data_IF_847780246524
#
_entry.id   IF_847780246524
#
_cell.length_a   1.000
_cell.length_b   1.000
_cell.length_c   1.000
_cell.angle_alpha   90.00
_cell.angle_beta   90.00
_cell.angle_gamma   90.00
#
_symmetry.space_group_name_H-M   'P 1'
#
loop_
_entity.id
_entity.type
_entity.pdbx_description
1 polymer ?
#
# COMPACT_ATOMS: atom_id res chain seq x y z
N UNK A 1 -2.26 -43.18 -25.81
CA UNK A 1 -2.86 -42.44 -24.88
C UNK A 1 -1.94 -42.86 -23.54
N UNK A 2 -0.97 -41.61 -23.87
CA UNK A 2 0.21 -41.84 -22.41
C UNK A 2 -0.04 -41.04 -21.21
N UNK A 3 0.40 -41.84 -20.30
CA UNK A 3 0.52 -41.26 -18.86
C UNK A 3 0.32 -39.78 -18.40
N UNK A 4 -1.07 -39.67 -18.15
CA UNK A 4 -1.27 -37.69 -17.35
C UNK A 4 0.71 -37.52 -16.79
N UNK A 5 1.33 -36.70 -17.18
CA UNK A 5 2.15 -36.53 -16.18
C UNK A 5 1.85 -35.53 -15.12
N UNK A 6 1.05 -35.15 -14.08
CA UNK A 6 1.21 -34.05 -13.00
C UNK A 6 2.73 -33.81 -12.57
N UNK A 7 3.14 -32.62 -13.08
CA UNK A 7 3.90 -31.88 -12.51
C UNK A 7 4.23 -31.97 -11.48
N UNK A 8 4.90 -31.91 -10.32
CA UNK A 8 4.08 -31.71 -9.13
C UNK A 8 5.43 -30.55 -8.39
N UNK A 9 5.27 -29.35 -8.45
CA UNK A 9 6.23 -28.38 -7.90
C UNK A 9 6.14 -28.30 -6.30
N UNK A 10 7.02 -28.83 -5.64
CA UNK A 10 6.95 -28.51 -4.49
C UNK A 10 8.03 -27.14 -4.00
N UNK A 11 6.82 -26.35 -3.93
CA UNK A 11 7.56 -24.88 -3.40
C UNK A 11 7.36 -24.58 -2.10
N UNK A 12 8.54 -24.56 -1.05
CA UNK A 12 8.89 -23.72 0.20
C UNK A 12 8.63 -22.54 0.23
N UNK A 13 7.49 -21.68 0.20
CA UNK A 13 7.25 -20.50 -0.41
C UNK A 13 7.42 -20.10 1.14
N UNK A 14 7.77 -18.31 1.30
CA UNK A 14 7.52 -17.33 2.01
C UNK A 14 5.70 -16.79 2.18
N UNK A 15 5.30 -16.37 3.28
CA UNK A 15 3.89 -15.59 3.59
C UNK A 15 3.82 -14.88 2.26
N UNK A 16 4.08 -14.13 1.48
CA UNK A 16 3.89 -13.64 0.37
C UNK A 16 3.97 -14.63 -1.12
N UNK A 17 4.48 -15.94 -0.92
CA UNK A 17 3.94 -17.09 -2.20
C UNK A 17 2.66 -17.20 -1.80
N UNK A 18 2.11 -17.82 -0.63
CA UNK A 18 1.07 -18.25 -0.21
C UNK A 18 0.02 -16.98 -0.60
N UNK A 19 0.29 -15.59 -0.17
CA UNK A 19 -0.70 -14.71 -0.93
C UNK A 19 -0.59 -14.80 -2.43
N UNK A 20 0.57 -14.94 -3.10
CA UNK A 20 0.08 -15.18 -4.47
C UNK A 20 -0.64 -16.28 -5.11
N UNK A 21 -0.47 -17.62 -4.46
CA UNK A 21 -1.34 -18.47 -4.48
C UNK A 21 -2.35 -18.30 -4.26
N UNK A 22 -2.76 -17.66 -3.27
CA UNK A 22 -4.38 -17.34 -2.94
C UNK A 22 -4.88 -16.39 -4.19
N UNK A 23 -4.19 -15.54 -4.75
CA UNK A 23 -4.66 -14.67 -5.96
C UNK A 23 -4.63 -15.45 -7.03
N UNK A 24 -4.01 -16.41 -7.23
CA UNK A 24 -4.32 -17.06 -8.68
C UNK A 24 -5.54 -17.80 -8.55
N UNK A 25 -6.15 -18.66 -7.20
CA UNK A 25 -7.01 -19.10 -6.96
C UNK A 25 -8.65 -18.80 -7.00
N UNK A 26 -8.12 -17.39 -6.93
CA UNK A 26 -9.25 -16.03 -6.89
C UNK A 26 -9.58 -15.86 -8.11
N UNK A 27 -8.21 -15.67 -9.26
CA UNK A 27 -8.26 -15.77 -10.99
C UNK A 27 -8.68 -16.73 -11.54
N UNK A 28 -9.39 -17.88 -10.95
CA UNK A 28 -9.96 -19.30 -11.22
C UNK A 28 -8.77 -20.09 -12.23
N UNK A 29 -7.88 -19.82 -11.62
CA UNK A 29 -6.40 -21.15 -12.18
C UNK A 29 -6.14 -22.10 -10.82
N UNK A 30 -6.85 -22.82 -11.40
CA UNK A 30 -7.00 -24.34 -11.01
C UNK A 30 -5.69 -24.25 -9.95
N UNK A 31 -4.98 -24.39 -8.30
CA UNK A 31 -4.08 -24.71 -8.44
C UNK A 31 -4.36 -26.30 -7.85
N UNK A 32 -4.07 -27.23 -8.52
CA UNK A 32 -4.41 -28.54 -8.16
C UNK A 32 -2.97 -29.21 -6.78
N UNK A 33 -4.06 -29.12 -5.82
CA UNK A 33 -3.44 -29.58 -4.43
C UNK A 33 -3.42 -30.65 -4.49
N UNK A 34 -1.83 -31.65 -4.14
CA UNK A 34 -2.32 -33.33 -4.07
C UNK A 34 -1.72 -33.32 -2.71
N UNK A 35 -2.81 -32.61 -1.37
CA UNK A 35 -2.68 -33.02 -0.12
C UNK A 35 -4.13 -33.28 0.26
N UNK A 36 -3.83 -34.25 1.45
CA UNK A 36 -4.91 -34.44 2.36
C UNK A 36 -5.77 -33.41 2.42
N UNK A 37 -7.14 -33.51 2.47
CA UNK A 37 -7.88 -32.32 2.17
C UNK A 37 -7.78 -31.89 3.54
N UNK A 38 -7.75 -30.10 3.53
CA UNK A 38 -6.98 -29.39 4.36
C UNK A 38 -8.09 -29.72 5.99
N UNK A 39 -8.18 -29.62 7.04
CA UNK A 39 -9.29 -29.38 8.33
C UNK A 39 -10.26 -28.25 7.91
N UNK A 40 -11.83 -29.11 7.23
CA UNK A 40 -12.19 -28.16 6.82
C UNK A 40 -12.48 -26.83 7.87
N UNK A 41 -12.11 -25.66 7.27
CA UNK A 41 -12.29 -24.56 7.79
C UNK A 41 -13.49 -23.88 8.65
N UNK A 42 -13.40 -23.38 9.47
CA UNK A 42 -14.95 -22.65 10.36
C UNK A 42 -15.61 -22.32 9.52
N UNK A 43 -17.16 -22.48 9.04
CA UNK A 43 -17.89 -21.67 8.27
C UNK A 43 -17.77 -19.88 8.93
N UNK A 44 -17.96 -19.58 8.58
CA UNK A 44 -18.33 -17.98 9.02
C UNK A 44 -19.68 -17.23 8.18
N UNK A 45 -20.41 -16.76 8.96
CA UNK A 45 -21.41 -16.33 8.28
C UNK A 45 -22.07 -15.22 8.88
N UNK A 46 -23.14 -14.48 8.54
CA UNK A 46 -23.57 -13.32 9.48
C UNK A 46 -25.15 -14.02 9.77
N UNK A 47 -25.55 -13.83 11.29
CA UNK A 47 -26.48 -14.28 11.91
C UNK A 47 -28.12 -13.85 11.56
N UNK A 48 -28.54 -13.76 10.60
CA UNK A 48 -29.88 -13.13 10.26
C UNK A 48 -30.50 -12.67 11.39
N UNK A 49 -30.73 -13.04 12.95
CA UNK A 49 -31.30 -12.73 13.76
C UNK A 49 -30.67 -11.85 14.50
N UNK A 50 -29.10 -11.57 14.94
CA UNK A 50 -28.58 -10.80 15.19
C UNK A 50 -28.62 -8.98 14.24
N UNK A 51 -30.00 -8.57 14.17
CA UNK A 51 -30.33 -7.54 13.23
C UNK A 51 -29.40 -6.06 13.89
N UNK A 52 -29.54 -6.13 15.28
CA UNK A 52 -29.09 -5.01 16.29
C UNK A 52 -27.54 -5.00 16.54
N UNK A 53 -26.83 -6.21 15.78
CA UNK A 53 -25.53 -5.89 15.66
C UNK A 53 -25.00 -6.11 14.42
N UNK A 54 -26.06 -5.60 13.51
CA UNK A 54 -25.94 -4.59 12.40
C UNK A 54 -25.14 -3.90 12.00
N UNK A 55 -23.81 -3.83 10.88
CA UNK A 55 -23.57 -2.16 10.62
C UNK A 55 -23.07 -2.29 9.18
N UNK A 56 -24.09 -1.15 8.82
CA UNK A 56 -23.75 -0.37 7.24
C UNK A 56 -22.93 0.25 7.29
N UNK A 57 -22.38 0.08 6.27
CA UNK A 57 -20.42 0.80 6.04
C UNK A 57 -20.81 1.45 4.67
N UNK A 58 -20.56 2.67 4.56
CA UNK A 58 -20.78 3.58 3.73
C UNK A 58 -19.69 3.21 2.07
N UNK A 59 -20.53 2.93 1.31
CA UNK A 59 -19.53 3.26 0.07
C UNK A 59 -19.44 4.01 -0.78
N UNK A 60 -17.87 4.56 -0.61
CA UNK A 60 -17.05 5.67 -1.16
C UNK A 60 -16.88 5.03 -2.71
N UNK A 61 -16.97 5.90 -3.58
CA UNK A 61 -16.21 5.68 -4.68
C UNK A 61 -15.44 6.84 -4.83
N UNK A 62 -13.71 6.88 -4.93
CA UNK A 62 -13.12 7.46 -5.17
C UNK A 62 -13.09 8.53 -6.53
N UNK A 63 -12.92 9.44 -6.61
CA UNK A 63 -13.03 10.19 -8.11
C UNK A 63 -11.41 10.97 -8.20
N UNK A 64 -10.17 9.97 -8.54
CA UNK A 64 -9.05 10.93 -8.28
C UNK A 64 -9.06 11.74 -9.47
N UNK A 65 -9.00 12.99 -8.96
CA UNK A 65 -8.45 14.65 -10.17
C UNK A 65 -7.16 14.97 -10.07
N UNK A 66 -6.45 14.97 -10.66
CA UNK A 66 -5.25 15.39 -10.92
C UNK A 66 -5.23 17.20 -10.77
N UNK A 67 -5.21 18.28 -10.16
CA UNK A 67 -4.84 19.42 -10.21
C UNK A 67 -3.22 19.72 -10.41
N UNK A 68 -3.34 19.98 -11.59
CA UNK A 68 -1.32 20.49 -12.01
C UNK A 68 -2.06 21.99 -11.36
N UNK A 69 -0.99 22.22 -10.39
CA UNK A 69 -0.88 23.67 -10.30
C UNK A 69 1.16 23.58 -11.32
N UNK A 70 1.16 24.62 -11.93
CA UNK A 70 1.95 24.66 -13.09
C UNK A 70 3.62 24.38 -12.51
N UNK A 71 3.66 23.41 -13.43
CA UNK A 71 4.73 22.71 -13.05
C UNK A 71 6.41 23.38 -13.80
N UNK A 72 7.38 24.61 -12.78
CA UNK A 72 8.15 25.09 -13.44
C UNK A 72 9.37 24.77 -12.98
N UNK A 73 10.28 26.03 -12.85
CA UNK A 73 11.70 25.42 -12.30
C UNK A 73 11.93 25.48 -10.84
N UNK A 74 10.91 25.53 -9.92
CA UNK A 74 10.96 25.37 -8.56
C UNK A 74 11.23 24.01 -8.25
N UNK A 75 10.51 23.12 -8.98
CA UNK A 75 10.35 21.72 -8.83
C UNK A 75 11.88 20.87 -8.56
N UNK A 76 13.00 21.72 -9.28
CA UNK A 76 14.42 20.96 -9.13
C UNK A 76 15.13 21.67 -7.91
N UNK A 77 14.12 22.77 -7.42
CA UNK A 77 15.13 23.37 -5.95
C UNK A 77 15.36 22.65 -4.67
N UNK A 78 16.38 22.31 -4.63
CA UNK A 78 16.64 21.53 -3.08
C UNK A 78 16.62 19.82 -3.48
N UNK A 79 16.96 19.46 -4.91
CA UNK A 79 16.82 18.37 -5.13
C UNK A 79 18.31 17.82 -5.33
N UNK A 80 18.33 16.41 -5.28
CA UNK A 80 20.14 16.18 -4.53
C UNK A 80 20.82 16.11 -5.67
N UNK A 81 22.14 16.54 -5.74
CA UNK A 81 22.92 15.62 -6.88
C UNK A 81 23.38 14.47 -6.43
N UNK A 82 23.73 14.10 -8.03
CA UNK A 82 24.24 12.41 -7.78
C UNK A 82 25.87 12.44 -8.05
N UNK A 83 26.37 12.92 -6.68
CA UNK A 83 28.15 12.50 -6.82
C UNK A 83 28.77 11.22 -7.55
N UNK A 84 28.00 10.24 -7.43
CA UNK A 84 28.53 9.62 -8.20
C UNK A 84 28.51 9.87 -9.93
N UNK A 85 27.50 10.61 -10.07
CA UNK A 85 27.47 10.93 -12.17
C UNK A 85 28.83 11.39 -12.56
N UNK A 86 29.64 11.73 -11.20
CA UNK A 86 31.03 12.20 -12.47
C UNK A 86 31.92 11.25 -12.30
N UNK A 87 31.88 10.10 -11.96
CA UNK A 87 32.54 8.81 -12.21
C UNK A 87 32.86 8.32 -13.71
N UNK A 88 33.66 8.42 -14.24
CA UNK A 88 34.04 8.12 -15.39
C UNK A 88 33.36 6.62 -15.95
N UNK A 89 32.88 5.92 -16.43
CA UNK A 89 32.57 4.94 -16.84
C UNK A 89 33.70 4.07 -17.54
N UNK A 90 34.09 2.65 -16.68
CA UNK A 90 35.02 2.05 -17.61
C UNK A 90 34.57 1.83 -19.03
N UNK A 91 35.31 0.98 -19.89
CA UNK A 91 34.71 0.72 -21.35
C UNK A 91 33.33 -0.39 -21.21
N UNK A 92 32.63 -0.48 -21.14
CA UNK A 92 31.80 -1.41 -21.01
C UNK A 92 31.76 -2.26 -21.84
N UNK A 93 32.44 -3.28 -21.94
CA UNK A 93 32.72 -4.56 -22.73
C UNK A 93 31.61 -5.53 -22.35
N UNK A 94 30.72 -5.65 -23.49
CA UNK A 94 30.11 -7.38 -22.97
C UNK A 94 30.41 -8.48 -23.61
N UNK A 95 30.16 -9.30 -22.51
CA UNK A 95 31.24 -10.64 -22.67
C UNK A 95 29.51 -11.76 -23.29
N UNK A 96 29.65 -11.94 -24.66
CA UNK A 96 28.55 -12.89 -25.27
C UNK A 96 29.34 -14.24 -25.42
N UNK A 97 28.37 -15.22 -24.36
CA UNK A 97 28.59 -16.47 -24.46
C UNK A 97 27.37 -17.51 -25.26
N UNK A 98 28.41 -17.75 -26.70
CA UNK A 98 27.48 -18.80 -27.48
C UNK A 98 27.09 -19.95 -26.74
N UNK A 99 26.13 -20.24 -26.16
CA UNK A 99 25.34 -21.67 -25.80
C UNK A 99 24.79 -22.41 -26.95
N UNK A 100 24.90 -23.42 -26.99
CA UNK A 100 24.33 -24.20 -27.78
C UNK A 100 23.12 -24.72 -27.19
N UNK A 101 21.44 -24.47 -28.16
CA UNK A 101 20.34 -24.33 -27.01
C UNK A 101 20.06 -25.87 -27.21
N UNK A 102 20.84 -26.98 -27.39
CA UNK A 102 20.03 -28.55 -27.56
C UNK A 102 21.44 -29.20 -26.19
N UNK A 103 22.75 -29.06 -26.22
CA UNK A 103 23.30 -29.44 -25.16
C UNK A 103 24.09 -28.45 -24.08
N UNK A 104 23.11 -27.30 -24.53
CA UNK A 104 23.53 -26.32 -22.85
C UNK A 104 25.36 -26.40 -22.99
N UNK A 105 26.23 -26.64 -24.26
CA UNK A 105 28.03 -26.44 -23.84
C UNK A 105 27.99 -24.74 -24.79
N UNK A 106 29.03 -24.23 -24.19
CA UNK A 106 29.34 -23.33 -24.46
C UNK A 106 30.06 -23.40 -26.10
N UNK A 107 30.08 -22.81 -26.95
CA UNK A 107 30.58 -22.92 -27.95
C UNK A 107 31.50 -22.14 -28.70
N UNK A 108 31.67 -20.80 -28.02
CA UNK A 108 32.84 -20.08 -28.13
C UNK A 108 32.31 -18.77 -26.78
N UNK A 109 33.41 -17.87 -26.63
CA UNK A 109 33.17 -16.43 -25.91
C UNK A 109 33.60 -15.54 -26.83
N UNK A 110 32.92 -14.65 -27.35
CA UNK A 110 33.32 -13.43 -27.94
C UNK A 110 32.80 -12.31 -27.63
N UNK A 111 34.03 -11.27 -27.52
CA UNK A 111 34.16 -10.22 -26.96
C UNK A 111 33.60 -9.04 -27.56
N UNK A 112 32.28 -8.52 -28.27
CA UNK A 112 31.68 -7.59 -29.03
C UNK A 112 32.01 -6.19 -28.22
N UNK A 113 32.40 -5.48 -28.75
CA UNK A 113 32.90 -4.17 -28.10
C UNK A 113 31.46 -3.34 -29.29
N UNK A 114 30.39 -3.26 -28.68
CA UNK A 114 29.94 -2.71 -29.80
C UNK A 114 29.85 -1.01 -29.68
N UNK A 115 30.59 -0.57 -30.45
CA UNK A 115 30.53 0.95 -30.59
C UNK A 115 29.32 1.57 -31.33
N UNK A 116 28.06 1.45 -30.28
CA UNK A 116 27.34 2.15 -31.00
C UNK A 116 27.34 3.90 -30.42
N UNK A 117 27.40 4.35 -31.70
CA UNK A 117 27.84 5.41 -31.43
C UNK A 117 26.99 6.28 -30.31
N UNK A 118 28.04 7.20 -29.50
CA UNK A 118 27.19 8.11 -28.10
C UNK A 118 26.10 8.65 -28.64
N UNK A 119 24.55 8.44 -28.13
CA UNK A 119 23.56 9.54 -28.57
C UNK A 119 23.73 10.75 -28.66
N UNK A 120 22.87 11.71 -29.23
CA UNK A 120 23.16 13.20 -29.45
C UNK A 120 22.36 13.86 -28.00
N UNK A 121 22.72 14.72 -27.29
CA UNK A 121 21.88 15.06 -26.11
C UNK A 121 20.71 14.94 -26.33
N UNK A 122 19.66 15.97 -26.89
CA UNK A 122 18.68 15.60 -27.40
C UNK A 122 17.82 14.25 -27.28
N UNK A 123 18.57 13.45 -27.71
CA UNK A 123 17.63 12.18 -27.75
C UNK A 123 17.76 11.66 -26.21
N UNK A 124 19.25 11.65 -25.40
CA UNK A 124 18.77 11.56 -24.26
C UNK A 124 18.20 12.03 -23.59
N UNK A 125 18.04 13.57 -23.43
CA UNK A 125 16.95 14.27 -22.80
C UNK A 125 15.62 14.18 -23.26
N UNK A 126 15.32 13.78 -24.52
CA UNK A 126 14.09 13.17 -24.92
C UNK A 126 13.56 11.68 -23.98
N UNK A 127 14.33 10.73 -24.31
CA UNK A 127 14.42 9.53 -23.68
C UNK A 127 14.06 9.64 -22.45
N UNK A 128 14.78 10.29 -21.18
CA UNK A 128 14.41 10.68 -20.05
C UNK A 128 13.20 11.41 -19.60
N UNK A 129 13.05 12.44 -20.34
CA UNK A 129 11.97 13.38 -20.22
C UNK A 129 10.39 12.23 -20.78
N UNK A 130 10.77 11.67 -21.44
CA UNK A 130 9.35 10.14 -21.79
C UNK A 130 9.11 9.40 -20.61
N UNK A 131 9.89 9.29 -19.97
CA UNK A 131 10.11 8.02 -19.26
C UNK A 131 9.84 8.31 -17.86
N UNK A 132 9.86 9.71 -17.25
CA UNK A 132 9.93 10.72 -16.27
C UNK A 132 7.99 10.95 -16.20
N UNK A 133 7.67 11.05 -17.71
CA UNK A 133 6.42 11.62 -17.49
C UNK A 133 5.73 10.37 -17.49
N UNK A 134 6.70 9.07 -18.40
CA UNK A 134 5.60 8.03 -17.84
C UNK A 134 5.69 7.16 -16.39
N UNK A 135 6.79 7.67 -15.81
CA UNK A 135 6.59 7.23 -14.29
C UNK A 135 5.85 8.03 -13.25
N UNK A 136 5.94 9.40 -13.86
CA UNK A 136 5.25 10.94 -12.87
C UNK A 136 3.75 10.48 -13.04
N UNK A 137 3.26 9.72 -14.65
CA UNK A 137 1.88 9.52 -14.77
C UNK A 137 1.21 11.12 -15.20
N UNK A 138 2.11 11.71 -15.96
CA UNK A 138 1.92 12.88 -16.67
C UNK A 138 1.41 12.82 -18.10
N UNK A 139 0.85 12.43 -18.79
CA UNK A 139 0.73 12.22 -20.04
C UNK A 139 0.01 13.17 -20.70
N UNK A 140 1.35 14.11 -21.73
CA UNK A 140 0.93 15.14 -22.43
C UNK A 140 1.74 16.20 -22.08
N UNK A 141 2.34 15.95 -21.16
CA UNK A 141 3.62 17.24 -20.54
C UNK A 141 4.78 17.29 -20.90
N UNK A 142 4.95 16.58 -22.10
CA UNK A 142 6.34 16.73 -22.18
C UNK A 142 7.07 17.96 -22.44
N UNK A 143 6.19 18.80 -23.23
CA UNK A 143 6.63 20.22 -23.31
C UNK A 143 7.06 21.10 -22.32
N UNK A 144 6.50 20.62 -21.43
CA UNK A 144 6.27 21.67 -19.95
C UNK A 144 7.67 20.56 -18.96
N UNK A 145 7.80 19.61 -18.85
CA UNK A 145 8.64 18.99 -18.31
C UNK A 145 10.26 18.32 -18.78
N UNK A 146 10.61 19.20 -20.23
CA UNK A 146 11.24 18.57 -21.27
C UNK A 146 12.91 20.09 -20.58
N UNK A 147 12.32 20.94 -20.42
CA UNK A 147 12.75 22.07 -19.87
C UNK A 147 13.48 22.05 -18.63
N UNK A 148 12.66 21.53 -17.83
CA UNK A 148 13.22 21.54 -16.45
C UNK A 148 14.17 20.13 -16.17
N UNK A 149 13.35 18.77 -16.88
CA UNK A 149 14.98 17.93 -17.17
C UNK A 149 16.10 18.56 -18.05
N UNK A 150 15.97 18.88 -18.63
CA UNK A 150 17.56 19.94 -19.01
C UNK A 150 18.22 21.11 -17.86
N UNK A 151 17.23 21.54 -17.31
CA UNK A 151 17.97 22.69 -16.60
C UNK A 151 18.50 21.90 -15.33
N UNK A 152 17.86 20.49 -14.69
CA UNK A 152 17.74 19.63 -13.67
C UNK A 152 19.58 18.98 -14.02
N UNK A 153 19.82 18.48 -15.22
CA UNK A 153 20.81 17.47 -15.67
C UNK A 153 21.91 19.05 -15.84
N UNK A 154 21.68 19.76 -16.17
CA UNK A 154 22.60 20.99 -16.45
C UNK A 154 23.17 21.75 -15.03
N UNK A 155 22.37 22.13 -13.95
CA UNK A 155 22.64 22.45 -13.14
C UNK A 155 22.97 22.63 -11.41
N UNK A 156 22.24 20.71 -11.43
CA UNK A 156 21.95 20.19 -10.04
C UNK A 156 22.42 18.90 -10.01
N UNK A 157 21.95 17.78 -10.99
CA UNK A 157 22.30 16.24 -11.07
C UNK A 157 24.22 16.33 -10.93
N UNK A 158 24.81 16.73 -11.26
CA UNK A 158 26.36 16.79 -11.11
C UNK A 158 26.80 17.41 -9.93
N UNK A 159 26.01 18.29 -9.47
CA UNK A 159 26.35 18.75 -8.56
C UNK A 159 27.57 20.51 -8.71
N UNK A 160 27.19 20.36 -10.10
CA UNK A 160 27.84 21.58 -10.62
C UNK A 160 27.20 22.00 -11.89
N UNK A 161 27.17 22.96 -12.45
CA UNK A 161 26.77 23.50 -13.97
C UNK A 161 28.09 22.56 -14.97
N UNK A 162 27.33 22.22 -15.78
CA UNK A 162 28.20 21.61 -16.75
C UNK A 162 27.43 21.88 -18.00
N UNK A 163 28.59 21.51 -19.00
CA UNK A 163 28.30 21.55 -20.47
C UNK A 163 27.37 20.49 -21.37
N UNK A 164 26.09 20.74 -21.61
CA UNK A 164 25.46 19.14 -21.79
C UNK A 164 25.80 18.59 -22.97
N UNK A 165 26.55 19.47 -24.11
CA UNK A 165 26.92 18.79 -25.88
C UNK A 165 28.09 17.84 -25.24
N UNK A 166 29.13 17.86 -24.49
CA UNK A 166 30.25 17.10 -24.25
C UNK A 166 30.09 15.28 -24.57
N UNK A 167 30.78 15.14 -25.12
CA UNK A 167 31.36 13.64 -25.23
C UNK A 167 30.93 12.94 -23.73
N UNK A 168 31.81 13.67 -22.89
CA UNK A 168 32.14 12.93 -21.38
C UNK A 168 30.08 12.87 -21.03
N UNK A 169 29.66 13.92 -21.26
CA UNK A 169 28.71 13.92 -20.50
C UNK A 169 27.36 13.58 -20.60
N UNK A 170 27.66 13.34 -22.34
CA UNK A 170 27.10 12.27 -22.80
C UNK A 170 27.01 11.02 -22.53
N UNK A 171 28.17 10.16 -22.16
CA UNK A 171 28.38 9.06 -21.85
C UNK A 171 28.12 8.54 -20.41
N UNK A 172 28.28 9.16 -20.07
CA UNK A 172 27.77 9.60 -18.40
C UNK A 172 26.26 9.41 -18.12
N UNK A 173 25.55 10.55 -19.02
CA UNK A 173 24.08 10.40 -19.29
C UNK A 173 23.75 8.69 -19.82
N UNK A 174 24.40 8.29 -20.75
CA UNK A 174 23.71 6.95 -21.33
C UNK A 174 24.32 5.54 -20.19
N UNK A 175 24.59 5.93 -18.64
CA UNK A 175 24.31 4.81 -17.91
C UNK A 175 23.32 4.53 -17.24
N UNK A 176 23.22 3.69 -17.09
CA UNK A 176 21.55 2.92 -16.61
C UNK A 176 21.63 3.48 -15.03
N UNK A 177 22.44 3.65 -14.37
CA UNK A 177 22.71 3.86 -13.36
C UNK A 177 22.34 5.90 -12.90
N UNK A 178 22.54 6.50 -13.59
CA UNK A 178 22.41 7.64 -14.05
C UNK A 178 21.19 7.97 -14.17
N UNK A 179 20.88 7.60 -15.54
CA UNK A 179 19.58 8.06 -15.93
C UNK A 179 18.30 7.27 -14.76
N UNK A 180 18.42 6.22 -14.20
CA UNK A 180 17.98 5.84 -13.58
C UNK A 180 17.40 6.71 -12.21
N UNK A 181 18.70 7.28 -11.26
CA UNK A 181 18.46 8.14 -10.46
C UNK A 181 17.96 9.15 -11.22
N UNK A 182 17.93 10.13 -12.52
CA UNK A 182 17.48 11.18 -13.16
C UNK A 182 16.05 10.89 -12.63
N UNK A 183 15.50 9.87 -13.42
CA UNK A 183 14.29 9.63 -13.57
C UNK A 183 13.75 9.91 -12.16
N UNK A 184 13.92 8.79 -11.44
CA UNK A 184 13.21 8.31 -10.15
C UNK A 184 13.39 9.54 -8.95
N UNK A 185 14.33 10.85 -9.58
CA UNK A 185 14.05 12.01 -8.43
C UNK A 185 13.37 12.98 -9.14
N UNK A 186 13.33 12.94 -10.64
CA UNK A 186 12.51 13.91 -11.00
C UNK A 186 10.67 13.42 -10.65
N UNK A 187 10.79 12.12 -11.34
CA UNK A 187 9.26 11.73 -11.22
C UNK A 187 8.93 11.86 -9.59
N UNK A 188 9.45 11.62 -8.61
CA UNK A 188 8.83 11.99 -7.61
C UNK A 188 8.77 13.20 -7.58
N UNK A 189 9.68 14.19 -7.57
CA UNK A 189 9.65 15.10 -7.07
C UNK A 189 8.18 16.24 -8.20
N UNK A 190 8.16 15.74 -9.19
CA UNK A 190 7.12 16.01 -9.99
C UNK A 190 5.93 15.64 -9.87
N UNK A 191 5.83 13.93 -8.94
CA UNK A 191 4.68 13.61 -8.81
C UNK A 191 4.03 14.22 -6.93
N UNK A 192 5.28 14.79 -6.27
CA UNK A 192 4.46 15.91 -5.35
C UNK A 192 4.29 17.11 -5.70
N UNK A 193 4.82 17.66 -6.25
CA UNK A 193 3.67 18.68 -6.95
C UNK A 193 2.42 18.72 -7.60
N UNK A 194 2.12 17.35 -8.42
CA UNK A 194 0.79 17.15 -9.13
C UNK A 194 0.10 16.79 -7.76
N UNK A 195 -0.86 17.53 -6.85
CA UNK A 195 -1.44 16.92 -6.23
C UNK A 195 -2.75 16.45 -6.78
N UNK A 196 -2.83 14.85 -6.57
CA UNK A 196 -4.12 14.45 -6.49
C UNK A 196 -4.75 14.54 -5.71
N UNK A 197 -6.18 14.71 -6.31
CA UNK A 197 -6.72 15.20 -5.10
C UNK A 197 -7.58 14.20 -5.26
N UNK A 198 -8.49 13.39 -4.32
CA UNK A 198 -9.42 12.26 -4.00
C UNK A 198 -10.36 13.19 -3.47
N UNK A 199 -11.29 12.92 -4.29
CA UNK A 199 -12.87 13.21 -3.98
C UNK A 199 -13.43 11.91 -3.94
N UNK A 200 -14.61 11.54 -2.84
CA UNK A 200 -15.51 10.66 -2.72
C UNK A 200 -17.12 10.91 -3.21
N UNK A 201 -17.42 10.14 -3.95
CA UNK A 201 -19.44 9.99 -4.14
C UNK A 201 -19.88 9.07 -3.37
N UNK A 202 -20.80 9.44 -2.79
CA UNK A 202 -21.93 8.40 -1.69
C UNK A 202 -22.40 7.50 -2.65
N UNK A 203 -22.28 6.02 -2.67
CA UNK A 203 -23.52 5.63 -3.40
C UNK A 203 -24.53 5.34 -2.85
N UNK A 204 -25.42 5.00 -3.57
CA UNK A 204 -26.70 4.77 -3.18
C UNK A 204 -27.35 3.91 -1.57
N UNK A 205 -26.52 2.78 -2.02
CA UNK A 205 -26.53 1.21 -1.08
C UNK A 205 -25.23 1.61 -0.34
N UNK A 206 -25.29 1.45 1.00
CA UNK A 206 -24.12 1.10 2.33
C UNK A 206 -23.90 -0.72 1.83
N UNK A 207 -22.72 -0.70 2.75
CA UNK A 207 -22.71 -2.59 2.46
C UNK A 207 -22.93 -2.53 4.00
N UNK A 208 -24.13 -3.60 3.89
CA UNK A 208 -25.27 -4.37 4.97
C UNK A 208 -23.89 -5.67 5.23
N UNK A 209 -23.61 -5.76 6.83
CA UNK A 209 -22.83 -6.94 7.14
C UNK A 209 -23.52 -7.78 7.34
N UNK A 210 -24.62 -7.77 7.46
CA UNK A 210 -25.52 -9.00 7.85
C UNK A 210 -25.72 -9.66 6.67
N UNK A 211 -25.84 -8.70 5.33
CA UNK A 211 -26.22 -9.23 3.48
C UNK A 211 -25.45 -9.58 3.43
N UNK A 212 -23.71 -9.70 3.75
CA UNK A 212 -22.89 -10.88 3.57
C UNK A 212 -22.96 -12.50 3.02
N UNK A 213 -22.01 -12.77 2.15
CA UNK A 213 -22.69 -14.30 2.14
C UNK A 213 -21.36 -14.62 3.01
N UNK A 214 -21.49 -15.80 3.36
CA UNK A 214 -20.55 -17.07 4.49
C UNK A 214 -19.55 -17.27 3.63
N UNK A 215 -18.53 -17.56 4.67
CA UNK A 215 -16.89 -17.67 3.81
C UNK A 215 -16.38 -19.05 4.93
N UNK A 216 -15.51 -19.92 4.40
CA UNK A 216 -14.84 -20.68 5.11
C UNK A 216 -13.62 -20.04 5.73
N UNK A 217 -13.00 -20.12 7.05
CA UNK A 217 -12.15 -19.74 7.81
C UNK A 217 -10.96 -20.50 8.13
N UNK A 218 -9.63 -20.41 7.75
CA UNK A 218 -8.72 -21.53 8.58
C UNK A 218 -7.69 -21.52 9.27
N UNK A 219 -8.14 -19.84 9.86
CA UNK A 219 -6.97 -19.25 11.04
C UNK A 219 -7.71 -19.31 11.96
N UNK A 220 -7.44 -18.62 13.31
CA UNK A 220 -7.86 -18.75 14.30
C UNK A 220 -9.02 -17.40 14.47
N UNK A 221 -10.13 -17.77 15.57
CA UNK A 221 -11.31 -17.18 15.68
C UNK A 221 -11.34 -17.16 16.90
N UNK A 222 -12.74 -16.27 17.86
CA UNK A 222 -13.57 -16.39 18.82
C UNK A 222 -14.73 -16.39 18.48
N UNK A 223 -15.55 -16.78 19.70
CA UNK A 223 -16.89 -16.23 19.99
C UNK A 223 -17.33 -14.97 20.46
N UNK A 224 -17.78 -14.01 20.11
CA UNK A 224 -18.34 -12.78 21.02
C UNK A 224 -19.95 -12.54 20.42
N UNK A 225 -20.03 -11.46 21.28
CA UNK A 225 -21.80 -11.19 21.62
C UNK A 225 -22.35 -9.88 20.94
N UNK A 226 -21.34 -8.57 20.95
CA UNK A 226 -21.54 -7.95 20.25
C UNK A 226 -21.34 -7.78 19.01
N UNK A 227 -21.00 -8.61 17.85
CA UNK A 227 -21.15 -9.01 16.39
C UNK A 227 -21.99 -9.95 16.00
N UNK A 228 -22.47 -9.41 14.59
CA UNK A 228 -23.31 -10.02 13.49
C UNK A 228 -23.33 -11.46 12.95
N UNK A 229 -21.98 -11.92 12.92
CA UNK A 229 -20.95 -13.10 12.60
C UNK A 229 -21.69 -14.16 13.74
N UNK A 230 -21.38 -15.18 13.97
CA UNK A 230 -21.56 -16.45 14.28
C UNK A 230 -20.06 -16.57 15.23
N UNK A 231 -19.20 -16.43 14.23
CA UNK A 231 -18.05 -16.12 15.41
C UNK A 231 -17.08 -15.38 14.52
N UNK A 232 -15.64 -14.74 15.39
CA UNK A 232 -15.38 -13.35 14.83
C UNK A 232 -13.89 -14.07 14.36
N UNK A 233 -13.65 -13.81 13.03
CA UNK A 233 -12.36 -14.01 12.52
C UNK A 233 -10.96 -14.02 12.98
N UNK A 234 -9.67 -14.34 12.97
CA UNK A 234 -8.79 -13.76 14.01
C UNK A 234 -7.79 -14.10 13.13
N UNK A 235 -6.60 -12.97 12.79
CA UNK A 235 -5.39 -13.44 12.04
C UNK A 235 -4.33 -13.44 12.76
N UNK A 236 -4.67 -12.88 13.74
CA UNK A 236 -3.12 -13.32 14.99
C UNK A 236 -3.72 -13.01 16.27
N UNK A 237 -3.24 -13.49 17.32
CA UNK A 237 -3.31 -12.93 19.01
C UNK A 237 -3.79 -12.12 19.40
N UNK A 238 -2.85 -10.94 19.07
CA UNK A 238 -3.13 -9.25 19.15
C UNK A 238 -5.02 -8.84 18.67
N UNK A 239 -5.43 -9.68 17.47
CA UNK A 239 -6.63 -8.89 16.50
C UNK A 239 -7.15 -10.03 17.49
N UNK A 240 -6.84 -11.02 18.29
CA UNK A 240 -8.28 -11.88 19.33
C UNK A 240 -7.90 -11.34 20.39
N UNK A 241 -7.81 -10.52 20.92
CA UNK A 241 -7.77 -9.88 22.22
C UNK A 241 -8.05 -8.64 22.03
N UNK A 242 -7.63 -7.92 21.50
CA UNK A 242 -8.67 -6.47 20.25
C UNK A 242 -9.90 -6.48 20.30
N UNK A 243 -10.69 -7.97 19.55
CA UNK A 243 -11.39 -8.22 19.21
C UNK A 243 -12.23 -8.56 20.79
N UNK A 244 -12.02 -9.27 21.73
CA UNK A 244 -12.49 -9.41 23.23
C UNK A 244 -12.58 -8.02 23.78
N UNK A 245 -11.95 -7.16 23.68
CA UNK A 245 -12.01 -5.73 24.16
C UNK A 245 -12.64 -5.12 24.10
N UNK A 246 -13.32 -5.36 22.69
CA UNK A 246 -14.12 -4.53 22.07
C UNK A 246 -15.77 -5.18 22.49
N UNK A 247 -15.93 -6.55 22.61
CA UNK A 247 -17.26 -7.20 23.28
C UNK A 247 -17.54 -6.62 24.51
N UNK A 248 -16.40 -6.49 25.52
CA UNK A 248 -16.33 -6.25 26.63
C UNK A 248 -16.33 -5.31 26.57
N UNK A 249 -16.54 -3.77 26.25
CA UNK A 249 -16.29 -2.34 26.26
C UNK A 249 -17.98 -2.23 26.54
N UNK A 250 -17.79 -1.71 27.74
CA UNK A 250 -19.37 -1.11 27.80
C UNK A 250 -20.21 0.30 26.95
N UNK A 251 -19.70 0.44 26.11
CA UNK A 251 -19.66 2.05 25.39
C UNK A 251 -19.64 1.75 24.06
N UNK A 252 -19.41 0.18 23.75
CA UNK A 252 -19.27 -0.38 22.39
C UNK A 252 -20.67 -1.20 22.40
N UNK A 253 -21.56 -0.64 21.36
CA UNK A 253 -22.86 -1.71 21.01
C UNK A 253 -22.56 -2.45 20.11
N UNK A 254 -21.91 -2.56 18.85
CA UNK A 254 -21.76 -3.61 18.13
C UNK A 254 -20.39 -3.42 17.58
N UNK A 255 -19.42 -4.50 16.74
CA UNK A 255 -18.42 -4.19 16.02
C UNK A 255 -18.67 -5.30 15.01
N UNK A 256 -17.40 -5.43 14.21
CA UNK A 256 -17.01 -6.85 13.15
C UNK A 256 -15.87 -6.31 13.24
N UNK A 257 -14.91 -7.86 13.02
CA UNK A 257 -13.54 -7.66 11.92
C UNK A 257 -13.69 -7.96 10.63
N UNK A 258 -13.29 -7.11 9.80
CA UNK A 258 -12.83 -6.91 8.61
C UNK A 258 -12.18 -8.04 8.11
N UNK A 259 -12.56 -8.68 7.20
CA UNK A 259 -11.93 -9.91 7.09
C UNK A 259 -11.31 -9.67 5.17
N UNK A 260 -10.26 -8.65 4.83
CA UNK A 260 -9.77 -8.43 3.98
C UNK A 260 -11.33 -8.96 2.62
N UNK A 261 -10.59 -9.73 1.40
CA UNK A 261 -11.97 -9.91 0.66
C UNK A 261 -12.89 -10.56 1.15
N UNK A 262 -13.07 -11.29 2.15
CA UNK A 262 -14.67 -11.74 2.54
C UNK A 262 -15.51 -11.10 3.01
N UNK A 263 -15.47 -9.95 3.50
CA UNK A 263 -15.98 -8.81 3.58
C UNK A 263 -16.42 -7.52 2.90
N UNK A 264 -15.66 -7.62 2.07
CA UNK A 264 -16.11 -6.99 0.61
C UNK A 264 -16.12 -5.19 0.43
N UNK A 265 -15.33 -4.91 1.77
CA UNK A 265 -15.10 -3.48 2.36
C UNK A 265 -13.29 -3.17 2.27
N UNK A 266 -13.35 -2.09 1.52
CA UNK A 266 -11.96 -1.90 1.37
C UNK A 266 -11.99 0.49 0.94
N UNK A 267 -10.81 0.49 1.04
CA UNK A 267 -10.23 1.97 0.78
C UNK A 267 -9.25 1.89 0.06
N UNK A 268 -9.39 2.18 -1.81
CA UNK A 268 -8.40 2.74 -2.72
C UNK A 268 -7.70 3.88 -1.60
N UNK A 269 -6.29 3.95 -2.06
CA UNK A 269 -5.05 4.87 -1.89
C UNK A 269 -4.42 4.80 -2.72
N UNK A 270 -3.40 5.84 -2.75
CA UNK A 270 -2.28 6.50 -3.95
C UNK A 270 -0.93 5.63 -3.13
N UNK A 271 -0.53 4.47 -3.50
CA UNK A 271 1.00 4.09 -2.81
C UNK A 271 2.09 5.19 -2.80
N UNK A 272 2.97 4.75 -1.99
CA UNK A 272 4.29 5.41 -2.66
C UNK A 272 4.94 5.86 -3.63
N UNK A 273 4.70 4.75 -5.20
CA UNK A 273 4.96 4.75 -6.57
C UNK A 273 4.01 5.68 -7.03
N UNK A 274 2.28 5.56 -6.30
CA UNK A 274 1.70 7.00 -7.29
C UNK A 274 0.68 6.16 -7.81
N UNK A 275 0.69 4.13 -7.44
CA UNK A 275 -0.06 3.55 -7.95
C UNK A 275 -1.87 3.25 -7.06
N UNK A 276 -2.54 3.01 -7.38
CA UNK A 276 -3.63 2.52 -7.33
C UNK A 276 -3.35 1.76 -6.33
N UNK A 277 -3.09 1.75 -4.73
CA UNK A 277 -3.68 0.18 -4.48
C UNK A 277 -4.87 0.39 -3.09
N UNK A 278 -5.26 -1.32 -3.18
CA UNK A 278 -6.45 -1.16 -2.11
C UNK A 278 -6.20 -1.78 -0.38
N UNK A 279 -6.32 -1.12 0.45
CA UNK A 279 -6.33 -1.23 1.93
C UNK A 279 -7.14 -1.91 2.65
N UNK A 280 -7.26 -2.82 3.69
CA UNK A 280 -8.26 -3.72 4.20
C UNK A 280 -7.93 -3.24 5.35
N UNK A 281 -9.31 -2.36 6.22
CA UNK A 281 -9.17 -1.96 7.82
C UNK A 281 -9.43 -3.22 8.35
N UNK A 282 -8.90 -3.20 10.01
CA UNK A 282 -9.05 -4.83 10.23
C UNK A 282 -10.30 -4.71 11.32
N UNK A 283 -11.27 -3.50 11.84
CA UNK A 283 -12.20 -3.63 12.54
C UNK A 283 -12.78 -2.29 11.97
N UNK A 284 -14.53 -2.59 12.43
CA UNK A 284 -15.45 -1.52 12.10
C UNK A 284 -16.48 -1.83 13.63
N UNK A 285 -16.64 -0.71 14.28
CA UNK A 285 -17.10 -0.57 15.96
C UNK A 285 -18.23 1.02 15.51
N UNK A 286 -19.23 0.84 16.36
CA UNK A 286 -20.00 1.28 17.05
C UNK A 286 -19.97 1.77 18.16
N UNK A 287 -19.45 3.01 18.79
CA UNK A 287 -19.73 3.43 20.05
C UNK A 287 -20.89 4.34 20.51
N UNK A 288 -21.30 4.32 21.45
CA UNK A 288 -21.91 4.99 22.20
C UNK A 288 -21.47 6.22 23.05
N UNK A 289 -20.86 7.18 22.44
CA UNK A 289 -20.90 8.21 22.67
C UNK A 289 -21.72 9.69 23.92
N UNK A 290 -21.52 9.24 24.95
CA UNK A 290 -22.87 10.23 25.41
C UNK A 290 -23.87 10.24 24.85
N UNK A 291 -24.57 9.28 24.43
CA UNK A 291 -26.05 8.98 23.48
C UNK A 291 -25.38 9.55 22.23
N UNK A 292 -24.40 9.80 21.61
CA UNK A 292 -24.77 9.86 19.96
C UNK A 292 -23.42 8.52 19.59
N UNK A 293 -23.98 8.26 18.62
CA UNK A 293 -23.30 6.54 17.71
C UNK A 293 -22.02 7.27 16.98
N UNK A 294 -21.03 7.17 17.79
CA UNK A 294 -19.66 7.30 16.54
C UNK A 294 -19.37 5.74 15.79
N UNK A 295 -18.76 6.28 14.85
CA UNK A 295 -18.31 4.89 14.31
C UNK A 295 -16.68 5.00 13.77
N UNK A 296 -16.01 3.75 14.35
CA UNK A 296 -15.30 3.93 14.26
C UNK A 296 -14.17 3.07 13.01
N UNK A 297 -13.21 3.15 12.23
CA UNK A 297 -12.85 2.14 11.73
C UNK A 297 -11.40 2.28 12.04
N UNK A 298 -11.47 0.73 12.40
CA UNK A 298 -9.86 1.01 13.26
C UNK A 298 -8.86 -0.48 12.58
N UNK A 299 -7.34 -0.18 12.74
CA UNK A 299 -6.61 -0.74 12.42
C UNK A 299 -5.45 -0.89 13.32
N UNK A 300 -4.90 -2.82 13.44
CA UNK A 300 -4.50 -3.57 14.53
C UNK A 300 -2.81 -3.35 14.03
N UNK A 301 -1.89 -2.86 14.51
CA UNK A 301 -0.73 -3.21 14.16
C UNK A 301 0.76 -3.68 14.65
N UNK A 302 0.86 -4.73 14.14
CA UNK A 302 2.32 -5.36 14.95
C UNK A 302 3.42 -4.77 14.40
N UNK A 303 3.72 -4.29 13.19
CA UNK A 303 4.89 -3.95 12.61
C UNK A 303 4.66 -3.22 11.85
N UNK A 304 4.94 -1.42 11.51
CA UNK A 304 4.97 -0.46 10.36
C UNK A 304 5.65 -0.67 8.94
N UNK A 305 5.25 -0.85 7.86
CA UNK A 305 5.98 -0.74 6.90
C UNK A 305 5.67 0.38 6.22
N UNK A 306 6.58 0.56 5.08
CA UNK A 306 6.92 2.01 4.33
C UNK A 306 5.52 2.29 3.90
N UNK A 307 4.44 2.01 3.63
CA UNK A 307 3.15 2.59 2.74
C UNK A 307 1.71 2.65 4.32
N UNK A 308 2.49 2.37 5.53
CA UNK A 308 1.62 2.57 6.40
C UNK A 308 0.93 4.26 6.65
N UNK A 309 1.99 5.01 6.47
CA UNK A 309 1.91 6.63 6.89
C UNK A 309 0.34 7.39 5.57
N UNK A 310 0.48 6.29 4.38
CA UNK A 310 -0.40 6.66 3.02
C UNK A 310 -1.91 6.12 3.38
N UNK A 311 -1.64 4.72 3.63
CA UNK A 311 -3.01 3.81 4.18
C UNK A 311 -3.57 4.23 5.56
N UNK A 312 -2.94 5.42 6.57
CA UNK A 312 -3.61 6.18 7.64
C UNK A 312 -4.25 7.29 7.38
N UNK A 313 -3.35 8.11 6.06
CA UNK A 313 -4.01 9.68 6.05
C UNK A 313 -5.02 9.29 5.25
N UNK A 314 -5.23 8.38 4.70
CA UNK A 314 -6.47 7.92 3.27
C UNK A 314 -7.69 7.69 4.27
N UNK A 315 -7.47 6.46 5.46
CA UNK A 315 -8.26 6.10 6.02
C UNK A 315 -8.94 7.41 7.23
N UNK A 316 -8.08 8.01 7.38
CA UNK A 316 -8.64 9.71 8.23
C UNK A 316 -9.50 10.32 6.53
N UNK A 317 -9.02 10.21 5.76
CA UNK A 317 -10.07 11.32 4.98
C UNK A 317 -11.23 10.35 4.68
N UNK A 318 -11.13 9.05 4.37
CA UNK A 318 -12.17 8.17 3.95
C UNK A 318 -13.34 8.56 5.04
N UNK A 319 -12.57 8.56 6.55
CA UNK A 319 -13.71 8.73 7.14
C UNK A 319 -14.10 10.30 7.47
N UNK A 320 -13.49 11.30 7.38
CA UNK A 320 -13.73 12.71 7.04
C UNK A 320 -14.81 12.78 5.70
N UNK A 321 -15.01 12.09 5.11
CA UNK A 321 -15.90 12.18 3.55
C UNK A 321 -17.12 11.27 4.17
N UNK A 322 -16.87 10.16 4.96
CA UNK A 322 -17.89 9.28 5.05
C UNK A 322 -18.82 10.81 5.92
N UNK A 323 -18.01 11.00 6.91
CA UNK A 323 -19.17 11.76 8.04
C UNK A 323 -19.60 13.28 7.48
N UNK A 324 -19.05 13.48 6.50
CA UNK A 324 -19.93 14.50 5.63
C UNK A 324 -20.89 14.31 4.79
N UNK A 325 -21.09 13.01 4.28
CA UNK A 325 -21.94 12.51 3.39
C UNK A 325 -23.03 11.57 3.90
N UNK A 326 -22.84 10.64 5.24
CA UNK A 326 -23.93 10.35 5.53
C UNK A 326 -24.59 10.85 6.86
N UNK A 327 -23.68 11.96 7.34
CA UNK A 327 -24.39 12.54 8.92
C UNK A 327 -24.36 11.77 9.99
N UNK A 328 -23.20 11.26 10.08
CA UNK A 328 -22.84 10.07 10.83
C UNK A 328 -21.41 10.41 11.43
N UNK A 329 -21.31 10.30 12.56
CA UNK A 329 -19.45 11.10 12.47
C UNK A 329 -19.26 9.46 12.59
N UNK A 330 -18.07 9.23 11.64
CA UNK A 330 -16.71 8.05 11.94
C UNK A 330 -15.62 8.78 11.72
N UNK A 331 -15.16 7.81 12.59
CA UNK A 331 -13.55 8.07 12.95
C UNK A 331 -12.03 7.17 12.47
N UNK A 332 -11.14 7.44 12.36
CA UNK A 332 -10.20 6.02 12.30
C UNK A 332 -9.33 5.83 13.55
N UNK A 333 -8.88 5.39 13.91
CA UNK A 333 -8.13 4.62 14.66
C UNK A 333 -6.80 3.83 14.38
N UNK A 334 -5.76 3.57 15.11
CA UNK A 334 -4.78 3.14 14.99
C UNK A 334 -4.07 2.39 15.74
N UNK A 335 -4.28 1.01 16.06
CA UNK A 335 -3.99 0.91 17.56
C UNK A 335 -2.36 -0.22 17.57
N UNK A 336 -1.66 0.06 18.37
CA UNK A 336 0.05 -0.34 17.78
C UNK A 336 -0.15 -0.91 19.00
N UNK A 337 0.47 -2.84 19.12
CA UNK A 337 0.51 -3.41 19.20
C UNK A 337 1.08 -2.78 21.12
N UNK A 338 2.14 -2.30 20.90
CA UNK A 338 2.99 -1.86 22.37
C UNK A 338 2.02 -0.94 22.90
N UNK A 339 1.51 0.03 22.65
CA UNK A 339 0.48 0.93 23.14
C UNK A 339 -0.46 -0.41 23.74
N UNK A 340 -1.33 -0.97 22.87
CA UNK A 340 -2.30 -1.60 23.58
C UNK A 340 -1.74 -2.63 24.57
N UNK A 341 -0.56 -3.08 24.87
CA UNK A 341 -0.12 -3.78 26.10
C UNK A 341 0.15 -3.04 26.71
N UNK A 342 0.77 -1.63 27.09
CA UNK A 342 1.24 -0.80 27.84
C UNK A 342 -0.19 -0.27 28.67
N UNK A 343 -1.16 -0.38 27.92
CA UNK A 343 -2.32 -0.07 28.25
C UNK A 343 -3.54 -0.84 29.08
N UNK A 344 -3.16 -2.26 28.74
CA UNK A 344 -3.65 -3.30 29.32
C UNK A 344 -3.07 -4.13 30.36
N UNK A 345 -1.78 -3.49 30.72
CA UNK A 345 -1.19 -4.73 31.57
C UNK A 345 -1.81 -4.69 32.99
N UNK A 346 -2.55 -3.58 33.53
CA UNK A 346 -2.98 -3.90 34.57
C UNK A 346 -4.59 -4.44 34.22
N UNK A 347 -4.75 -5.69 33.70
CA UNK A 347 -5.88 -6.32 33.19
C UNK A 347 -6.59 -6.75 34.32
N UNK A 348 -6.27 -5.99 35.79
CA UNK A 348 -7.50 -6.56 37.15
C UNK A 348 -8.09 -5.10 37.35
N UNK A 349 -8.05 -4.18 36.47
CA UNK A 349 -8.87 -3.34 35.96
C UNK A 349 -9.80 -3.27 35.00
N UNK A 350 -9.48 -4.15 34.08
CA UNK A 350 -10.06 -4.40 32.61
C UNK A 350 -11.46 -4.37 32.42
N UNK A 351 -11.95 -5.14 33.24
CA UNK A 351 -13.84 -5.43 33.07
C UNK A 351 -14.45 -3.49 33.09
N UNK A 352 -14.15 -2.94 33.64
CA UNK A 352 -14.19 -1.30 34.32
C UNK A 352 -14.08 -0.61 32.97
N UNK A 353 -13.37 -0.80 32.16
CA UNK A 353 -12.51 0.54 31.00
C UNK A 353 -13.80 0.35 30.03
N UNK A 354 -13.79 1.22 29.37
CA UNK A 354 -14.46 1.57 28.37
C UNK A 354 -13.78 1.95 27.03
N UNK A 355 -13.91 1.55 25.97
CA UNK A 355 -13.38 1.91 24.49
C UNK A 355 -12.63 3.39 24.80
N UNK A 356 -13.67 4.35 24.93
CA UNK A 356 -13.41 5.63 25.00
C UNK A 356 -12.35 6.09 26.26
N UNK A 357 -12.54 5.24 27.30
CA UNK A 357 -11.54 5.52 28.32
C UNK A 357 -10.11 5.30 27.47
N UNK A 358 -9.94 4.05 26.88
CA UNK A 358 -9.06 3.58 26.28
C UNK A 358 -8.58 4.57 24.82
N UNK A 359 -9.28 5.06 24.11
CA UNK A 359 -9.05 5.81 23.69
C UNK A 359 -8.50 7.22 23.75
N UNK A 360 -9.06 8.10 25.06
CA UNK A 360 -8.69 8.83 25.49
C UNK A 360 -6.84 8.88 25.72
N UNK A 361 -6.91 7.85 26.48
CA UNK A 361 -5.50 7.02 27.35
C UNK A 361 -4.30 7.45 25.65
N UNK A 362 -4.92 7.01 24.64
CA UNK A 362 -4.01 6.70 23.14
C UNK A 362 -4.06 8.51 23.27
N UNK A 363 -4.91 8.97 22.95
CA UNK A 363 -4.47 10.04 22.70
C UNK A 363 -3.36 10.88 23.20
N UNK A 364 -3.40 10.65 24.68
CA UNK A 364 -2.63 11.34 25.73
C UNK A 364 -0.96 10.69 25.44
N UNK A 365 -0.96 9.75 24.93
CA UNK A 365 0.35 8.89 24.14
C UNK A 365 0.80 9.47 23.48
N UNK A 366 -0.25 9.87 22.65
CA UNK A 366 0.50 10.45 21.38
C UNK A 366 0.84 11.61 21.34
N UNK A 367 0.15 12.58 22.10
CA UNK A 367 0.79 14.30 22.43
C UNK A 367 1.67 14.09 22.78
N UNK A 368 1.78 13.02 24.69
CA UNK A 368 3.17 13.50 24.64
C UNK A 368 4.71 12.91 24.16
N UNK A 369 4.38 11.73 22.73
CA UNK A 369 5.02 11.49 22.02
C UNK A 369 5.61 12.63 21.19
N UNK A 370 4.49 13.58 20.58
CA UNK A 370 4.52 15.03 20.02
C UNK A 370 5.37 15.66 20.29
N UNK A 371 5.41 15.73 21.47
CA UNK A 371 6.28 16.98 22.50
C UNK A 371 7.76 16.81 22.76
N UNK A 372 7.80 15.23 22.87
CA UNK A 372 9.44 14.86 22.93
C UNK A 372 10.06 15.26 21.53
N UNK A 373 9.26 14.92 20.65
CA UNK A 373 10.15 14.74 19.47
C UNK A 373 10.45 16.59 18.66
N UNK A 374 9.99 17.62 19.61
CA UNK A 374 9.78 19.33 19.40
C UNK A 374 11.09 19.69 20.33
N UNK A 375 11.64 19.14 21.67
CA UNK A 375 12.54 19.61 22.53
C UNK A 375 13.86 18.74 21.84
#
# INVERSE_FOLDING_TARGET
VGPNYVQIVEIVGTQKFEEFVQNLEVEGVGVGRTVDPPPLGVHIYPVKIKTDFNIEIPILTPVHTREFKGLDDSVIKGLPANPRGLTPAGKSSVKVTLVETVTQKTVGQKQVTIDTGLPEINEILTHLTNRICKEARIDGQFAVVYPIVRKYVREVFFGQEVELDTEEIRRLLSHAENRDHIISTLAKAIGDKSISKITSTLKSEPLSLLELDGFYWRRDWCELDKTVFNITPCFNNFEKHFAQFLDQSGDIERFAKLAESYTKFSIEYLNHKGAISTYYPDFVAAQNDGGKTVMWLIETKGWEQADVPLKDARAVEWCGDASKLTGVTWQYLKVKYVDYMAMTADLSRWPAATFGDFWGKLKDAFKKSQSVLLE
#
